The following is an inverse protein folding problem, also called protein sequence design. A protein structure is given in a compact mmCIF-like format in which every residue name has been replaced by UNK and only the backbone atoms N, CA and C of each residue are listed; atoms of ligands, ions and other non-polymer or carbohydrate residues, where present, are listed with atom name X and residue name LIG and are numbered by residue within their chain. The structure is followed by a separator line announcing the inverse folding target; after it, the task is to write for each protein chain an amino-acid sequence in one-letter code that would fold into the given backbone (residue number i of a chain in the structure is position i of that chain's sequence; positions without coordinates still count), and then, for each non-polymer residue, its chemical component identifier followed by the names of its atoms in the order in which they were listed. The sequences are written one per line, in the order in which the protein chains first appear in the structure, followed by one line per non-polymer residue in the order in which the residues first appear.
data_IF_789562326819
#
_entry.id   IF_789562326819
#
_cell.length_a   1.000
_cell.length_b   1.000
_cell.length_c   1.000
_cell.angle_alpha   90.00
_cell.angle_beta   90.00
_cell.angle_gamma   90.00
#
_symmetry.space_group_name_H-M   'P 1'
#
loop_
_entity.id
_entity.type
_entity.pdbx_description
1 polymer ?
#
# COMPACT_ATOMS: atom_id res chain seq x y z
N UNK A 1 16.70 29.47 -27.48
CA UNK A 1 14.98 29.23 -26.65
C UNK A 1 15.12 27.88 -26.35
N UNK A 2 15.35 27.73 -24.36
CA UNK A 2 15.74 27.06 -23.65
C UNK A 2 14.01 27.24 -23.45
N UNK A 3 13.73 25.75 -23.54
CA UNK A 3 12.24 25.22 -23.33
C UNK A 3 12.44 24.21 -21.87
N UNK A 4 12.61 25.63 -20.76
CA UNK A 4 12.31 25.13 -19.93
C UNK A 4 11.27 24.06 -19.05
N UNK A 5 10.99 22.80 -19.15
CA UNK A 5 10.49 22.08 -18.88
C UNK A 5 9.83 21.67 -17.57
N UNK A 6 9.25 22.48 -17.38
CA UNK A 6 8.50 22.78 -15.55
C UNK A 6 8.28 21.43 -15.23
N UNK A 7 9.02 19.91 -14.68
CA UNK A 7 9.10 18.90 -14.28
C UNK A 7 7.58 19.72 -12.76
N UNK A 8 6.37 18.88 -13.20
CA UNK A 8 5.46 18.50 -12.11
C UNK A 8 6.16 18.63 -10.74
N UNK A 9 5.52 19.19 -9.90
CA UNK A 9 6.47 18.92 -8.20
C UNK A 9 6.16 17.54 -7.59
N UNK A 10 7.30 16.79 -7.26
CA UNK A 10 7.17 15.54 -6.89
C UNK A 10 7.35 15.77 -5.11
N UNK A 11 6.63 14.80 -4.60
CA UNK A 11 5.88 14.88 -3.14
C UNK A 11 6.88 13.38 -2.77
N UNK A 12 7.38 13.10 -1.53
CA UNK A 12 8.39 12.36 -1.23
C UNK A 12 7.29 11.83 0.03
N UNK A 13 7.64 10.48 0.32
CA UNK A 13 7.21 9.59 1.77
C UNK A 13 5.65 10.78 2.08
N UNK A 14 4.58 10.78 1.06
CA UNK A 14 3.30 12.00 1.40
C UNK A 14 2.35 10.04 1.40
N UNK A 15 1.82 10.50 3.00
CA UNK A 15 1.02 8.97 3.85
C UNK A 15 -0.22 9.35 2.89
N UNK A 16 -0.91 7.99 2.48
CA UNK A 16 -1.19 7.92 1.51
C UNK A 16 -3.23 6.95 2.47
N UNK A 17 -3.98 7.46 2.62
CA UNK A 17 -5.45 7.23 2.76
C UNK A 17 -6.12 6.36 1.75
N UNK A 18 -6.19 5.20 2.00
CA UNK A 18 -6.99 4.33 0.93
C UNK A 18 -8.62 4.38 1.36
N UNK A 19 -9.52 4.48 0.79
CA UNK A 19 -10.80 3.97 0.95
C UNK A 19 -11.43 2.92 -0.15
N UNK A 20 -12.36 2.41 -0.14
CA UNK A 20 -12.78 1.65 -1.11
C UNK A 20 -13.95 2.91 -2.04
N UNK A 21 -14.08 3.48 -2.03
CA UNK A 21 -14.71 4.34 -2.64
C UNK A 21 -14.11 5.01 -3.43
N UNK A 22 -14.41 5.90 -4.52
CA UNK A 22 -13.89 7.13 -5.39
C UNK A 22 -14.28 8.43 -4.12
N UNK A 23 -13.19 9.15 -4.50
CA UNK A 23 -12.85 10.59 -3.85
C UNK A 23 -14.37 11.50 -4.28
N UNK A 24 -14.79 10.97 -5.90
CA UNK A 24 -16.00 12.33 -5.46
C UNK A 24 -17.28 11.65 -4.66
N UNK A 25 -17.22 10.10 -4.44
CA UNK A 25 -18.36 10.34 -3.35
C UNK A 25 -18.05 10.14 -1.85
N UNK A 26 -16.57 10.27 -1.47
CA UNK A 26 -16.33 10.60 -0.41
C UNK A 26 -16.08 12.24 0.07
N UNK A 27 -15.87 12.90 -0.67
CA UNK A 27 -15.82 14.20 -0.58
C UNK A 27 -17.53 14.87 -0.62
N UNK A 28 -17.78 15.95 0.65
CA UNK A 28 -18.54 16.85 -0.44
C UNK A 28 -18.43 17.82 -1.40
N UNK A 29 -19.46 18.47 -1.38
CA UNK A 29 -20.02 19.57 -2.32
C UNK A 29 -18.42 20.57 -2.52
N UNK A 30 -17.78 20.65 -1.30
CA UNK A 30 -17.11 21.73 -0.58
C UNK A 30 -15.87 20.83 -1.00
N UNK A 31 -15.53 19.97 -1.48
CA UNK A 31 -14.54 19.15 -1.91
C UNK A 31 -13.71 18.93 -0.56
N UNK A 32 -14.50 18.77 0.54
CA UNK A 32 -14.02 18.57 2.25
C UNK A 32 -14.65 17.10 2.53
N UNK A 33 -12.94 15.98 2.26
CA UNK A 33 -13.48 14.49 2.93
C UNK A 33 -13.88 15.02 4.46
N UNK A 34 -14.28 13.98 5.17
CA UNK A 34 -14.50 13.61 6.38
C UNK A 34 -14.33 12.33 7.01
N UNK A 35 -13.63 11.93 7.72
CA UNK A 35 -13.35 10.41 8.42
C UNK A 35 -13.31 10.04 9.10
N UNK A 36 -13.88 8.87 9.85
CA UNK A 36 -13.87 8.62 11.41
C UNK A 36 -13.54 7.10 10.88
N UNK A 37 -12.41 6.87 11.57
CA UNK A 37 -12.06 5.72 12.05
C UNK A 37 -11.42 5.43 13.24
N UNK A 38 -11.44 4.07 14.14
CA UNK A 38 -10.54 3.33 14.79
C UNK A 38 -9.79 2.72 14.43
N UNK A 39 -9.24 2.08 13.53
CA UNK A 39 -7.86 1.60 12.69
C UNK A 39 -6.50 1.90 12.51
N UNK A 40 -5.62 1.28 13.41
CA UNK A 40 -4.00 2.12 13.87
C UNK A 40 -3.76 2.63 13.17
N UNK A 41 -3.69 2.29 11.59
CA UNK A 41 -3.20 3.16 10.42
C UNK A 41 -3.91 4.51 10.29
N UNK A 42 -4.75 4.42 10.54
CA UNK A 42 -5.30 5.97 10.44
C UNK A 42 -5.34 6.42 11.61
N UNK A 43 -4.75 6.19 13.16
CA UNK A 43 -4.48 6.98 14.23
C UNK A 43 -3.19 7.16 13.99
N UNK A 44 -2.38 6.33 13.14
CA UNK A 44 -0.82 6.78 13.13
C UNK A 44 -1.07 7.96 11.87
N UNK A 45 -1.63 8.17 10.98
CA UNK A 45 -2.09 8.82 10.12
C UNK A 45 -2.50 10.00 10.28
N UNK A 46 -3.17 10.57 11.67
CA UNK A 46 -3.65 11.32 12.10
C UNK A 46 -2.51 11.56 12.92
N UNK A 47 -1.88 11.58 13.62
CA UNK A 47 -0.54 11.51 14.59
C UNK A 47 0.27 12.42 13.45
N UNK A 48 0.56 12.00 12.34
CA UNK A 48 1.48 12.64 11.15
C UNK A 48 0.84 13.67 10.70
N UNK A 49 -0.12 14.14 10.65
CA UNK A 49 -0.83 14.79 10.51
C UNK A 49 -1.47 16.02 11.06
N UNK A 50 -1.08 16.03 12.29
CA UNK A 50 -1.73 17.17 13.27
C UNK A 50 -0.46 18.21 13.39
N UNK A 51 -0.54 19.11 14.09
CA UNK A 51 -0.18 20.65 14.57
C UNK A 51 1.14 20.31 14.57
N UNK A 52 2.37 20.70 13.60
CA UNK A 52 3.59 20.13 14.12
C UNK A 52 4.56 18.69 12.93
N UNK A 53 3.17 18.60 12.22
CA UNK A 53 3.76 17.24 10.98
C UNK A 53 3.43 17.72 9.88
N UNK A 54 3.11 16.66 8.95
CA UNK A 54 3.09 17.23 7.54
C UNK A 54 1.29 17.17 7.33
N UNK A 55 1.27 18.87 7.34
CA UNK A 55 -0.23 19.29 7.12
C UNK A 55 -0.76 18.62 5.58
N UNK A 56 -0.37 17.78 4.88
CA UNK A 56 -1.16 17.55 3.83
C UNK A 56 -0.84 15.52 4.01
N UNK A 57 -1.91 14.83 3.38
CA UNK A 57 -1.82 13.32 3.28
C UNK A 57 -2.45 13.54 1.31
N UNK A 58 -2.25 11.93 1.41
CA UNK A 58 -3.06 11.60 -0.23
C UNK A 58 -4.26 10.67 0.24
N UNK A 59 -4.99 11.36 -0.52
CA UNK A 59 -6.37 10.43 -0.65
C UNK A 59 -6.33 9.33 -2.12
N UNK A 60 -6.38 7.81 -2.35
CA UNK A 60 -6.70 7.09 -3.17
C UNK A 60 -7.40 6.25 -3.00
N UNK A 61 -7.88 5.73 -3.59
CA UNK A 61 -9.20 5.03 -4.04
C UNK A 61 -8.48 3.47 -3.63
N UNK A 62 -8.80 2.53 -3.20
CA UNK A 62 -8.39 1.34 -2.72
C UNK A 62 -8.00 0.78 -4.41
N UNK A 63 -8.84 0.74 -5.43
CA UNK A 63 -8.46 0.28 -6.88
C UNK A 63 -7.59 1.62 -7.50
N UNK A 64 -7.25 2.03 -7.23
CA UNK A 64 -6.58 3.13 -7.88
C UNK A 64 -4.66 3.06 -6.97
N UNK A 65 -4.93 2.43 -5.45
CA UNK A 65 -3.80 2.20 -4.80
C UNK A 65 -2.71 1.37 -5.27
N UNK A 66 -2.05 1.61 -6.37
CA UNK A 66 -1.01 1.31 -7.58
C UNK A 66 0.12 1.86 -7.92
N UNK A 67 0.75 1.91 -8.45
CA UNK A 67 2.44 2.52 -9.73
C UNK A 67 1.51 2.62 -10.32
N UNK A 68 1.26 4.43 -10.74
CA UNK A 68 1.15 5.25 -11.90
C UNK A 68 -0.64 5.59 -12.02
N UNK A 69 -1.37 4.90 -10.85
CA UNK A 69 -2.80 5.11 -10.32
C UNK A 69 -3.02 6.36 -9.84
N UNK A 70 -3.77 7.29 -9.67
CA UNK A 70 -4.70 8.88 -9.40
C UNK A 70 -4.57 9.13 -7.91
N UNK A 71 -4.71 9.86 -7.56
CA UNK A 71 -5.46 10.22 -6.17
C UNK A 71 -5.43 11.72 -6.11
N UNK A 72 -5.65 12.31 -4.99
CA UNK A 72 -6.21 13.44 -4.54
C UNK A 72 -5.36 13.94 -2.87
N UNK A 73 -4.32 15.10 -2.95
CA UNK A 73 -3.96 15.71 -2.49
C UNK A 73 -4.69 16.17 -1.43
N UNK A 74 -4.61 15.69 0.18
CA UNK A 74 -5.35 16.53 1.24
C UNK A 74 -4.61 17.46 1.90
N UNK A 75 -5.24 18.45 2.15
CA UNK A 75 -5.09 19.76 2.99
C UNK A 75 -5.26 19.13 4.56
N UNK A 76 -4.85 18.68 5.25
CA UNK A 76 -5.57 18.36 6.72
C UNK A 76 -5.92 19.31 7.21
N UNK A 77 -7.32 19.74 7.67
CA UNK A 77 -8.24 20.89 8.44
C UNK A 77 -8.10 21.00 9.45
N UNK A 78 -8.85 19.83 10.12
CA UNK A 78 -8.72 19.54 11.65
C UNK A 78 -8.96 17.69 11.82
N UNK A 79 -8.02 17.60 12.78
CA UNK A 79 -7.97 16.31 13.55
C UNK A 79 -8.59 16.45 14.78
N UNK A 80 -9.69 15.47 15.33
CA UNK A 80 -10.29 15.42 16.24
C UNK A 80 -10.07 14.02 17.18
N UNK A 81 -9.25 13.43 18.13
CA UNK A 81 -9.43 12.71 18.87
C UNK A 81 -11.17 12.28 19.59
N UNK A 82 -11.22 11.18 19.31
CA UNK A 82 -12.11 10.50 20.21
C UNK A 82 -11.74 9.94 21.58
N UNK A 83 -12.81 9.98 22.58
CA UNK A 83 -12.06 9.80 23.46
C UNK A 83 -12.60 8.10 24.41
N UNK A 84 -11.72 7.20 24.27
CA UNK A 84 -12.38 5.59 24.63
C UNK A 84 -13.55 5.69 25.43
N UNK A 85 -13.70 6.43 26.63
CA UNK A 85 -14.69 6.85 27.11
C UNK A 85 -16.45 6.48 26.41
N UNK A 86 -16.16 7.53 25.33
CA UNK A 86 -17.06 7.49 24.32
C UNK A 86 -17.54 6.57 23.62
N UNK A 87 -16.07 6.06 23.13
CA UNK A 87 -16.47 4.86 21.81
C UNK A 87 -16.35 3.76 22.51
N UNK A 88 -15.56 3.37 23.43
CA UNK A 88 -15.14 2.23 24.11
C UNK A 88 -13.78 1.48 23.47
N UNK A 89 -13.22 2.15 22.40
CA UNK A 89 -11.75 2.15 21.72
C UNK A 89 -11.11 3.67 21.08
N UNK A 90 -10.34 3.57 21.35
CA UNK A 90 -9.79 5.14 20.46
C UNK A 90 -10.02 5.28 19.05
N UNK A 91 -10.76 6.34 18.75
CA UNK A 91 -10.75 6.69 17.49
C UNK A 91 -10.37 8.07 16.96
N UNK A 92 -10.30 8.30 15.72
CA UNK A 92 -9.67 10.06 15.29
C UNK A 92 -10.95 9.85 14.10
N UNK A 93 -11.51 11.89 14.14
CA UNK A 93 -11.97 11.69 13.21
C UNK A 93 -11.05 13.06 12.81
N UNK A 94 -10.87 13.01 11.13
CA UNK A 94 -10.21 13.69 10.23
C UNK A 94 -10.89 14.33 9.28
N UNK A 95 -10.54 15.51 9.25
CA UNK A 95 -11.20 16.54 7.91
C UNK A 95 -10.18 17.44 7.58
N UNK A 96 -10.37 17.34 5.82
CA UNK A 96 -9.59 17.70 5.10
C UNK A 96 -9.82 18.08 3.59
N UNK A 97 -9.49 19.39 3.12
CA UNK A 97 -9.75 19.30 1.77
C UNK A 97 -8.85 19.16 0.68
N UNK A 98 -10.08 18.72 -0.54
CA UNK A 98 -9.05 18.23 -1.63
C UNK A 98 -8.41 19.65 -2.59
N UNK A 99 -6.94 19.36 -2.63
CA UNK A 99 -6.09 20.50 -3.20
C UNK A 99 -5.88 19.95 -4.71
N UNK A 100 -5.28 18.86 -4.56
CA UNK A 100 -4.85 18.98 -5.77
C UNK A 100 -4.62 17.38 -6.84
N UNK A 101 -5.50 17.01 -7.61
CA UNK A 101 -4.85 15.65 -7.79
C UNK A 101 -3.22 15.19 -8.31
N UNK A 102 -3.12 13.81 -7.80
CA UNK A 102 -2.09 13.20 -8.07
C UNK A 102 -1.26 12.26 -8.82
N UNK A 103 -0.39 11.64 -9.20
CA UNK A 103 0.04 10.62 -9.80
C UNK A 103 0.58 9.77 -8.45
N UNK A 104 0.46 8.46 -8.18
CA UNK A 104 1.27 7.66 -7.74
C UNK A 104 2.63 7.07 -8.75
N UNK A 105 4.18 7.91 -8.17
CA UNK A 105 4.99 6.71 -8.76
C UNK A 105 5.89 5.51 -8.48
N UNK A 106 5.72 5.98 -7.22
CA UNK A 106 5.97 4.49 -6.46
C UNK A 106 5.42 4.52 -4.86
N UNK A 107 4.68 3.49 -4.33
CA UNK A 107 4.16 3.15 -3.12
C UNK A 107 5.09 2.14 -2.15
N UNK A 108 5.46 2.40 -1.00
CA UNK A 108 5.87 1.26 0.34
C UNK A 108 4.84 1.41 1.15
N UNK A 109 5.01 -0.05 1.92
CA UNK A 109 3.91 -0.13 2.79
C UNK A 109 5.05 0.16 3.94
N UNK A 110 4.26 0.58 4.82
CA UNK A 110 5.21 0.15 6.14
C UNK A 110 4.54 -0.53 7.37
N UNK A 111 5.31 -1.52 7.87
CA UNK A 111 4.83 -2.08 8.57
C UNK A 111 4.15 -1.52 9.89
N UNK A 112 3.20 -2.25 9.92
CA UNK A 112 2.30 -1.97 11.52
C UNK A 112 2.52 -3.11 12.62
N UNK A 113 1.53 -2.91 13.30
CA UNK A 113 1.66 -4.28 14.38
C UNK A 113 0.73 -5.69 13.58
N UNK A 114 1.71 -6.57 13.83
CA UNK A 114 1.32 -8.10 12.88
C UNK A 114 0.07 -8.38 13.30
N UNK A 115 -0.31 -8.77 11.92
CA UNK A 115 -1.98 -9.23 11.39
C UNK A 115 -2.69 -7.21 11.12
N UNK A 116 -2.03 -6.14 11.28
CA UNK A 116 -2.97 -5.07 11.09
C UNK A 116 -2.83 -4.52 9.41
N UNK A 117 -3.69 -4.27 8.45
CA UNK A 117 -2.96 -3.54 7.44
C UNK A 117 -2.59 -2.37 7.59
N UNK A 118 -1.16 -2.30 6.62
CA UNK A 118 0.16 -1.19 6.82
C UNK A 118 -0.57 -0.12 6.40
N UNK A 119 0.44 1.30 6.56
CA UNK A 119 -0.01 2.56 6.34
C UNK A 119 1.12 2.55 5.39
N UNK A 120 0.39 2.95 4.14
CA UNK A 120 1.12 3.63 2.71
C UNK A 120 1.94 4.54 2.78
N UNK A 121 2.98 4.68 2.10
CA UNK A 121 3.76 5.65 1.77
C UNK A 121 3.72 6.22 0.43
N UNK A 122 3.33 7.19 -0.21
CA UNK A 122 3.58 7.48 -1.63
C UNK A 122 4.61 8.49 -2.18
N UNK A 123 5.58 8.04 -3.45
CA UNK A 123 6.07 9.06 -3.64
C UNK A 123 4.94 9.54 -4.81
N UNK A 124 4.71 10.81 -4.85
CA UNK A 124 3.39 11.29 -6.16
C UNK A 124 3.83 12.03 -6.70
N UNK A 125 3.64 12.59 -8.06
CA UNK A 125 4.17 13.50 -8.81
C UNK A 125 2.74 14.30 -9.05
N UNK A 126 2.54 15.93 -8.59
CA UNK A 126 1.41 16.46 -8.52
C UNK A 126 0.95 16.94 -10.40
N UNK A 127 -0.41 16.72 -10.24
CA UNK A 127 -0.83 16.63 -11.79
C UNK A 127 -1.17 18.16 -11.82
N UNK A 128 -0.86 19.14 -13.17
CA UNK A 128 -1.53 20.26 -13.29
C UNK A 128 -2.59 19.94 -13.83
N UNK A 129 -3.16 21.37 -14.36
CA UNK A 129 -4.58 21.24 -15.28
C UNK A 129 -4.49 20.49 -16.33
N UNK A 130 -3.39 20.73 -17.54
CA UNK A 130 -2.90 20.56 -18.77
C UNK A 130 -2.65 19.03 -18.42
N UNK A 131 -2.52 18.65 -17.39
CA UNK A 131 -1.66 16.34 -17.42
C UNK A 131 -3.03 16.05 -17.00
N UNK A 132 -4.37 16.46 -16.39
CA UNK A 132 -5.62 15.98 -15.94
C UNK A 132 -5.99 15.42 -17.47
N UNK A 133 -6.01 16.58 -18.57
CA UNK A 133 -6.57 16.38 -20.08
C UNK A 133 -5.62 15.25 -20.46
N UNK A 134 -4.48 14.78 -20.36
CA UNK A 134 -3.89 14.13 -20.86
C UNK A 134 -3.90 12.54 -20.46
N UNK A 135 -4.89 12.26 -19.10
CA UNK A 135 -4.46 11.51 -18.52
C UNK A 135 -6.17 10.86 -19.10
N UNK A 136 -7.28 11.62 -19.71
CA UNK A 136 -8.12 11.16 -19.97
C UNK A 136 -8.35 10.54 -21.33
N UNK A 137 -7.06 10.87 -22.34
CA UNK A 137 -6.73 10.70 -23.54
C UNK A 137 -5.26 9.47 -23.32
N UNK A 138 -4.62 9.19 -21.96
CA UNK A 138 -3.53 7.78 -22.58
C UNK A 138 -4.27 6.28 -22.95
N UNK A 139 -3.86 5.85 -24.07
CA UNK A 139 -4.29 4.47 -24.16
C UNK A 139 -4.15 3.84 -22.57
N UNK A 140 -5.18 3.45 -22.49
CA UNK A 140 -5.40 2.34 -21.34
C UNK A 140 -4.36 0.94 -21.53
N UNK A 141 -2.97 1.03 -20.72
CA UNK A 141 -1.66 0.44 -21.64
C UNK A 141 -2.08 -0.56 -20.65
N UNK A 142 -3.17 -1.64 -21.59
CA UNK A 142 -2.66 -2.85 -21.65
C UNK A 142 -1.49 -3.22 -21.55
N UNK A 143 -0.55 -3.74 -20.19
CA UNK A 143 0.85 -4.14 -20.76
C UNK A 143 0.74 -5.12 -19.19
N UNK A 144 0.04 -5.88 -18.85
CA UNK A 144 0.11 -7.18 -17.91
C UNK A 144 0.20 -8.27 -18.92
N UNK A 145 0.63 -8.28 -19.81
CA UNK A 145 0.54 -9.33 -20.92
C UNK A 145 1.91 -10.57 -20.80
N UNK A 146 0.85 -11.33 -19.59
CA UNK A 146 2.17 -12.58 -19.24
C UNK A 146 2.45 -13.33 -20.59
N UNK A 147 3.37 -12.82 -21.06
CA UNK A 147 4.43 -13.40 -21.54
C UNK A 147 4.64 -14.82 -20.76
N UNK A 148 3.85 -15.67 -21.13
CA UNK A 148 4.46 -17.43 -21.15
C UNK A 148 5.44 -17.34 -22.08
N UNK A 149 6.46 -17.72 -21.61
CA UNK A 149 7.59 -18.30 -22.59
C UNK A 149 6.77 -19.55 -23.16
N UNK A 150 7.13 -19.62 -24.26
CA UNK A 150 6.87 -20.89 -24.79
C UNK A 150 8.38 -21.58 -24.52
N UNK A 151 8.82 -22.50 -23.65
CA UNK A 151 9.56 -23.46 -23.26
C UNK A 151 9.58 -24.84 -24.49
N UNK A 152 9.44 -24.81 -25.54
CA UNK A 152 9.91 -25.82 -26.77
C UNK A 152 11.27 -25.72 -27.26
N UNK A 153 11.69 -26.60 -26.72
CA UNK A 153 12.87 -27.60 -27.49
C UNK A 153 13.44 -28.72 -26.68
N UNK A 154 13.86 -29.49 -26.78
CA UNK A 154 13.33 -30.57 -28.21
C UNK A 154 13.79 -32.16 -27.26
N UNK A 155 12.65 -33.06 -27.50
CA UNK A 155 13.48 -34.37 -27.23
C UNK A 155 14.64 -34.75 -28.46
N UNK A 156 15.65 -35.89 -27.99
CA UNK A 156 15.63 -36.60 -28.18
C UNK A 156 17.05 -37.46 -27.34
N UNK A 157 17.18 -38.73 -27.44
CA UNK A 157 18.58 -39.15 -27.08
C UNK A 157 18.32 -40.69 -26.16
N UNK A 158 17.98 -41.72 -26.02
CA UNK A 158 18.44 -42.98 -25.70
C UNK A 158 19.37 -42.88 -24.29
N UNK A 159 19.12 -44.26 -23.27
CA UNK A 159 18.77 -45.30 -23.16
C UNK A 159 19.87 -45.80 -22.37
N UNK A 160 19.80 -46.92 -21.94
CA UNK A 160 20.46 -47.68 -21.23
C UNK A 160 20.32 -48.07 -19.61
N UNK A 161 20.26 -48.98 -18.79
CA UNK A 161 19.96 -48.97 -16.98
C UNK A 161 21.37 -49.95 -16.57
N UNK A 162 21.27 -50.65 -15.63
CA UNK A 162 20.30 -50.65 -14.85
C UNK A 162 20.65 -50.78 -12.90
N UNK A 163 19.72 -50.95 -12.26
CA UNK A 163 19.80 -50.91 -10.71
C UNK A 163 20.40 -52.30 -10.24
N UNK A 164 21.27 -52.72 -9.31
CA UNK A 164 20.04 -53.28 -8.04
C UNK A 164 20.15 -52.50 -6.43
N UNK A 165 19.45 -52.88 -6.01
CA UNK A 165 19.32 -53.16 -4.71
C UNK A 165 19.97 -53.17 -3.28
N UNK A 166 19.76 -52.96 -2.27
CA UNK A 166 20.30 -53.05 -0.78
C UNK A 166 19.54 -52.01 -0.23
N UNK A 167 18.16 -52.56 0.89
CA UNK A 167 18.48 -53.24 2.12
C UNK A 167 19.33 -52.68 2.95
N UNK A 168 18.86 -51.89 4.14
CA UNK A 168 19.62 -51.84 5.26
C UNK A 168 18.53 -51.04 5.95
N UNK A 169 17.67 -51.04 6.60
CA UNK A 169 17.01 -50.76 8.23
C UNK A 169 18.30 -51.08 8.93
N UNK A 170 18.52 -50.70 10.05
CA UNK A 170 17.99 -50.84 11.53
C UNK A 170 17.98 -49.46 12.39
N UNK A 171 16.80 -50.19 13.28
CA UNK A 171 16.54 -48.91 14.62
C UNK A 171 17.81 -48.92 15.57
N UNK A 172 17.82 -47.93 16.10
CA UNK A 172 18.49 -47.63 17.66
C UNK A 172 17.69 -46.22 18.20
N UNK A 173 16.68 -46.25 19.24
CA UNK A 173 16.91 -46.58 20.58
C UNK A 173 17.57 -45.71 21.68
N UNK A 174 17.04 -44.93 22.44
CA UNK A 174 17.87 -44.59 23.37
C UNK A 174 16.47 -42.94 23.82
N UNK A 175 15.61 -42.98 24.69
CA UNK A 175 15.95 -43.70 25.74
C UNK A 175 16.79 -42.84 26.88
N UNK A 176 16.50 -41.46 27.33
CA UNK A 176 17.56 -40.93 28.16
C UNK A 176 16.22 -40.10 29.16
N UNK A 177 15.21 -40.51 29.44
CA UNK A 177 14.82 -40.14 31.31
C UNK A 177 16.17 -40.17 32.44
N UNK A 178 16.56 -39.07 33.25
CA UNK A 178 15.54 -39.37 34.59
C UNK A 178 15.54 -37.57 35.24
N UNK A 179 14.05 -37.29 35.88
CA UNK A 179 14.22 -37.62 37.25
C UNK A 179 14.69 -35.95 38.16
N UNK A 180 14.06 -35.22 37.66
CA UNK A 180 13.41 -34.95 39.23
C UNK A 180 14.23 -34.00 40.40
N UNK A 181 13.76 -32.72 41.05
CA UNK A 181 14.29 -32.82 42.33
C UNK A 181 13.85 -31.44 42.67
N UNK A 182 12.57 -31.46 43.45
CA UNK A 182 12.19 -30.04 44.24
C UNK A 182 12.92 -30.25 45.39
N UNK A 183 13.10 -29.10 45.92
CA UNK A 183 13.14 -28.50 47.77
C UNK A 183 13.68 -26.77 47.66
#
# INVERSE_FOLDING_TARGET
MARIARRGLRLQNLPVLSLPSPWGRVADAENVLAVGSDESRYLELARRVEPGGSEHFGYAAASSRRKGGVGVLVEARQVRWLSPAACGHQAVHLTGHGVRPFRILAMRAEAGPIGEPPLYTARVQLLLQRDIARLDKAPKSDACSLRMLPSGVAEDGAAEGPAPAGAGEPARAGDTLPAQGPL
#
